data_IF_017028718583
#
_entry.id   IF_017028718583
#
_cell.length_a   1.000
_cell.length_b   1.000
_cell.length_c   1.000
_cell.angle_alpha   90.00
_cell.angle_beta   90.00
_cell.angle_gamma   90.00
#
_symmetry.space_group_name_H-M   'P 1'
#
loop_
_entity.id
_entity.type
_entity.pdbx_description
1 polymer ?
#
# COMPACT_ATOMS: atom_id res chain seq x y z
N UNK A 1 -9.94 -5.14 10.28
CA UNK A 1 -9.52 -4.36 9.28
C UNK A 1 -9.17 -5.02 8.15
N UNK A 2 -8.81 -5.59 6.87
CA UNK A 2 -8.51 -6.06 5.99
C UNK A 2 -7.44 -5.36 5.34
N UNK A 3 -6.39 -5.96 4.92
CA UNK A 3 -4.79 -5.89 4.62
C UNK A 3 -4.58 -5.69 3.45
N UNK A 4 -4.31 -4.93 2.34
CA UNK A 4 -4.46 -4.88 0.56
C UNK A 4 -2.72 -4.56 0.47
N UNK A 5 -2.01 -5.05 -0.62
CA UNK A 5 -0.98 -4.95 -1.37
C UNK A 5 -0.80 -3.58 -2.24
N UNK A 6 0.34 -2.60 -2.29
CA UNK A 6 -0.12 -1.89 -2.74
C UNK A 6 0.78 -2.65 -4.68
N UNK A 7 0.13 -2.72 -5.80
CA UNK A 7 0.94 -3.04 -6.40
C UNK A 7 1.86 -1.81 -7.37
N UNK A 8 2.44 -2.40 -8.34
CA UNK A 8 3.40 -1.98 -9.52
C UNK A 8 2.09 -1.24 -10.46
N UNK A 9 0.94 -1.69 -10.90
CA UNK A 9 -0.02 -0.87 -11.60
C UNK A 9 -0.82 1.08 -10.76
N UNK A 10 -0.45 0.73 -9.15
CA UNK A 10 -0.70 1.89 -8.75
C UNK A 10 -0.27 2.85 -9.04
N UNK A 11 -0.92 4.34 -8.73
CA UNK A 11 -0.97 5.61 -9.19
C UNK A 11 -0.01 6.35 -8.30
N UNK A 12 0.14 7.50 -8.45
CA UNK A 12 0.43 8.69 -7.63
C UNK A 12 -0.30 8.82 -6.16
N UNK A 13 -1.11 8.27 -6.39
CA UNK A 13 -2.18 8.22 -5.05
C UNK A 13 -3.34 7.06 -5.34
N UNK A 14 -3.46 6.81 -3.89
CA UNK A 14 -3.98 5.35 -3.49
C UNK A 14 -5.42 5.47 -2.38
N UNK A 15 -6.28 5.55 -2.97
CA UNK A 15 -7.29 5.55 -2.11
C UNK A 15 -7.38 7.32 -0.95
N UNK A 16 -7.02 8.20 -1.99
CA UNK A 16 -6.92 9.58 -1.52
C UNK A 16 -5.90 10.24 -0.89
N UNK A 17 -4.62 9.08 -0.48
CA UNK A 17 -3.72 8.81 0.20
C UNK A 17 -2.41 8.81 -0.99
N UNK A 18 -1.24 9.91 -0.64
CA UNK A 18 -0.03 9.63 -1.46
C UNK A 18 0.45 8.17 -1.28
N UNK A 19 0.62 7.64 -3.07
CA UNK A 19 0.79 5.88 -3.12
C UNK A 19 2.42 5.43 -2.29
N UNK A 20 2.26 4.93 -1.35
CA UNK A 20 3.82 4.73 -0.13
C UNK A 20 4.32 3.53 -1.01
N UNK A 21 4.18 3.31 -2.44
CA UNK A 21 5.24 2.22 -3.02
C UNK A 21 4.29 1.03 -3.36
N UNK A 22 4.69 0.43 -4.17
CA UNK A 22 4.49 -1.22 -4.98
C UNK A 22 5.12 -2.23 -3.68
N UNK A 23 4.38 -2.75 -3.42
CA UNK A 23 4.63 -3.74 -1.80
C UNK A 23 4.40 -3.27 -0.71
N UNK A 24 3.91 -2.34 -0.58
CA UNK A 24 3.65 -1.72 1.14
C UNK A 24 2.03 -2.37 1.22
N UNK A 25 2.11 -2.96 2.15
CA UNK A 25 0.82 -2.96 2.73
C UNK A 25 -0.38 -1.99 3.56
N UNK A 26 -1.13 -1.96 3.19
CA UNK A 26 -2.33 -0.85 3.64
C UNK A 26 -3.42 -1.54 4.41
N UNK A 27 -3.54 -1.08 5.90
CA UNK A 27 -5.32 -1.75 6.53
C UNK A 27 -6.23 -0.47 5.85
N UNK A 28 -7.37 -0.94 5.50
CA UNK A 28 -8.16 -0.30 4.47
C UNK A 28 -9.96 -0.72 4.63
N UNK A 29 -10.87 -0.43 4.55
CA UNK A 29 -11.85 -1.04 4.49
C UNK A 29 -11.97 -1.43 3.29
N UNK A 30 -12.88 -2.16 3.19
CA UNK A 30 -13.40 -3.22 1.89
C UNK A 30 -14.02 -1.85 1.12
N UNK A 31 -14.74 -0.98 1.66
CA UNK A 31 -15.32 0.22 0.59
C UNK A 31 -14.34 0.92 -0.26
N UNK A 32 -12.96 0.85 1.33
CA UNK A 32 -12.56 2.12 0.25
C UNK A 32 -11.47 1.11 -0.42
N UNK A 33 -11.06 -0.30 -0.41
CA UNK A 33 -10.43 -0.80 -1.10
C UNK A 33 -10.96 -1.84 -3.05
N UNK A 34 -12.65 -1.44 -3.00
CA UNK A 34 -13.32 -1.96 -3.82
C UNK A 34 -12.87 -1.24 -4.71
N UNK A 35 -12.99 -0.03 -4.90
CA UNK A 35 -12.53 0.97 -6.44
C UNK A 35 -11.23 0.41 -6.49
N UNK A 36 -10.47 0.27 -5.70
CA UNK A 36 -8.86 0.44 -6.16
C UNK A 36 -8.35 -1.32 -6.76
N UNK A 37 -9.28 -1.95 -5.96
CA UNK A 37 -8.82 -3.68 -6.51
C UNK A 37 -9.33 -3.67 -7.60
N UNK A 38 -10.41 -3.05 -8.10
CA UNK A 38 -10.85 -3.17 -9.53
C UNK A 38 -9.43 -2.34 -10.80
N UNK A 39 -9.61 -1.49 -10.22
CA UNK A 39 -8.24 -0.52 -11.05
C UNK A 39 -7.03 -1.67 -11.17
N UNK A 40 -6.97 -2.47 -10.31
CA UNK A 40 -5.60 -3.26 -10.19
C UNK A 40 -4.46 -2.49 -9.26
N UNK A 41 -4.91 -1.23 -8.78
CA UNK A 41 -3.99 -0.89 -7.78
C UNK A 41 -3.51 -1.49 -6.47
N UNK A 42 -4.74 -2.33 -6.23
CA UNK A 42 -4.38 -2.85 -4.77
C UNK A 42 -4.80 -4.46 -4.90
N UNK A 43 -4.41 -5.23 -3.79
CA UNK A 43 -4.55 -7.04 -4.22
C UNK A 43 -4.36 -7.01 -2.66
N UNK A 44 -5.48 -8.40 -2.15
CA UNK A 44 -5.42 -8.87 -0.91
C UNK A 44 -3.95 -9.48 -0.54
N UNK A 45 -3.92 -8.75 0.75
CA UNK A 45 -2.46 -9.44 1.31
C UNK A 45 -3.11 -10.86 1.70
N UNK A 46 -2.08 -11.94 1.38
CA UNK A 46 -2.44 -12.97 2.14
C UNK A 46 -1.90 -13.02 3.35
N UNK A 47 -2.57 -13.90 4.19
CA UNK A 47 -1.93 -13.82 5.44
C UNK A 47 -0.33 -14.70 5.36
N UNK A 48 0.03 -15.12 4.63
CA UNK A 48 1.74 -15.79 4.54
C UNK A 48 2.46 -14.06 3.90
N UNK A 49 2.01 -13.16 3.70
CA UNK A 49 2.67 -11.84 3.18
C UNK A 49 2.86 -10.85 4.27
N UNK A 50 3.01 -11.23 6.06
CA UNK A 50 3.17 -10.86 6.51
C UNK A 50 4.69 -10.22 7.15
N UNK A 51 4.56 -8.71 6.44
CA UNK A 51 5.72 -8.33 6.97
C UNK A 51 5.44 -6.89 6.46
N UNK A 52 5.44 -5.53 7.15
CA UNK A 52 5.86 -4.21 6.29
C UNK A 52 6.70 -4.22 6.38
N UNK A 53 8.10 -4.46 5.38
CA UNK A 53 8.95 -3.52 5.64
C UNK A 53 9.47 -2.48 5.39
N UNK A 54 9.02 -1.55 6.75
CA UNK A 54 9.35 -0.27 7.00
C UNK A 54 10.11 0.13 7.21
N UNK A 55 11.33 0.10 5.87
CA UNK A 55 12.72 1.26 5.74
C UNK A 55 11.83 2.51 5.69
N UNK A 56 12.01 3.17 7.20
CA UNK A 56 12.06 3.81 7.48
C UNK A 56 13.12 5.05 6.46
N UNK A 57 13.13 5.54 5.59
CA UNK A 57 14.27 6.23 4.99
C UNK A 57 14.74 7.44 5.58
N UNK A 58 15.69 7.07 6.63
CA UNK A 58 15.97 7.81 7.53
C UNK A 58 16.67 9.13 6.29
N UNK A 59 16.13 10.03 6.16
CA UNK A 59 16.30 11.51 5.69
C UNK A 59 16.99 11.84 7.36
N UNK A 60 18.07 11.71 7.82
CA UNK A 60 18.95 12.41 8.73
C UNK A 60 19.76 13.45 7.65
N UNK A 61 19.63 14.35 7.80
CA UNK A 61 20.94 15.53 6.72
C UNK A 61 22.29 15.56 7.41
N UNK A 62 23.11 15.86 6.28
CA UNK A 62 24.38 15.85 6.97
C UNK A 62 24.65 17.03 7.48
N UNK A 63 26.25 17.37 8.67
CA UNK A 63 26.99 18.63 8.67
C UNK A 63 27.99 17.91 8.91
#
# INVERSE_FOLDING_TARGET
MPRYIVTKMAGPYVVGLRNPGAGKILDLTERQAAHELRLGSLKPASSKDEEPKEKRKERSTPL
#
